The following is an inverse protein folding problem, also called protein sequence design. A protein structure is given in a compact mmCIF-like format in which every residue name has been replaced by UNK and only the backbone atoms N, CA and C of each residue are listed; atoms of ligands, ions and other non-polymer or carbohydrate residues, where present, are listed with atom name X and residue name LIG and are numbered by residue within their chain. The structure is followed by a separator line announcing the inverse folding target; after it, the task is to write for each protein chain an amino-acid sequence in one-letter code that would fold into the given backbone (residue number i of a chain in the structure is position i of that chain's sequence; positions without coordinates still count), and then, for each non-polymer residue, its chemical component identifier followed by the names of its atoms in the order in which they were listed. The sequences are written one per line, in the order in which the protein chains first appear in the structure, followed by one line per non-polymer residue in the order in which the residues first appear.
data_IF_575297405750
#
_entry.id   IF_575297405750
#
_cell.length_a   1.000
_cell.length_b   1.000
_cell.length_c   1.000
_cell.angle_alpha   90.00
_cell.angle_beta   90.00
_cell.angle_gamma   90.00
#
_symmetry.space_group_name_H-M   'P 1'
#
loop_
_entity.id
_entity.type
_entity.pdbx_description
1 polymer ?
#
# COMPACT_ATOMS: atom_id res chain seq x y z
N UNK A 1 4.09 -15.19 -14.52
CA UNK A 1 5.43 -14.67 -14.98
C UNK A 1 6.76 -14.30 -13.42
N UNK A 2 7.75 -13.81 -13.47
CA UNK A 2 8.16 -13.43 -12.38
C UNK A 2 8.15 -11.70 -13.09
N UNK A 3 7.71 -11.35 -11.97
CA UNK A 3 7.87 -9.81 -11.55
C UNK A 3 9.04 -8.97 -10.99
N UNK A 4 9.59 -8.37 -12.16
CA UNK A 4 10.99 -7.64 -12.07
C UNK A 4 11.01 -6.96 -11.20
N UNK A 5 11.80 -7.34 -9.57
CA UNK A 5 11.92 -6.67 -8.55
C UNK A 5 13.24 -5.35 -8.27
N UNK A 6 13.12 -4.48 -7.73
CA UNK A 6 13.73 -3.58 -7.71
C UNK A 6 14.02 -2.52 -6.51
N UNK A 7 15.27 -2.29 -6.34
CA UNK A 7 15.48 -1.61 -5.25
C UNK A 7 15.51 -0.04 -5.24
N UNK A 8 14.44 0.44 -4.60
CA UNK A 8 14.64 2.16 -4.05
C UNK A 8 14.91 2.91 -3.37
N UNK A 9 15.41 3.77 -3.27
CA UNK A 9 15.48 4.94 -1.93
C UNK A 9 14.02 5.83 -1.67
N UNK A 10 13.55 5.94 -1.09
CA UNK A 10 11.98 6.97 -0.46
C UNK A 10 12.43 7.15 0.66
N UNK A 11 12.23 8.92 0.74
CA UNK A 11 11.42 9.37 1.89
C UNK A 11 10.85 9.43 2.36
N UNK A 12 10.75 9.00 3.89
CA UNK A 12 9.28 9.57 4.48
C UNK A 12 9.04 10.05 6.11
N UNK A 13 8.92 11.25 6.08
CA UNK A 13 9.28 11.97 7.48
C UNK A 13 10.65 12.25 7.52
N UNK A 14 11.07 12.83 6.70
CA UNK A 14 12.51 13.17 6.73
C UNK A 14 13.69 11.84 7.18
N UNK A 15 13.09 10.44 6.64
CA UNK A 15 14.23 9.61 7.11
C UNK A 15 14.45 8.97 5.43
N UNK A 16 15.25 8.47 4.97
CA UNK A 16 15.35 7.43 3.86
C UNK A 16 15.14 6.41 4.32
N UNK A 17 14.67 5.54 3.53
CA UNK A 17 14.07 3.68 3.71
C UNK A 17 14.61 3.24 2.63
N UNK A 18 15.29 2.18 2.27
CA UNK A 18 15.12 0.98 1.15
C UNK A 18 14.14 0.39 1.13
N UNK A 19 13.64 0.35 -0.06
CA UNK A 19 12.21 -0.55 -0.17
C UNK A 19 12.71 -1.94 -1.70
N UNK A 20 12.70 -2.96 -1.56
CA UNK A 20 12.59 -4.05 -2.65
C UNK A 20 11.09 -4.07 -3.42
N UNK A 21 10.85 -3.35 -4.34
CA UNK A 21 9.75 -3.71 -4.96
C UNK A 21 9.09 -3.93 -5.97
N UNK A 22 8.29 -4.49 -6.75
CA UNK A 22 8.38 -4.80 -8.39
C UNK A 22 8.04 -3.81 -8.98
N UNK A 23 8.69 -3.56 -10.45
CA UNK A 23 9.03 -2.41 -11.05
C UNK A 23 7.38 -1.44 -11.20
N UNK A 24 6.41 -2.34 -11.27
CA UNK A 24 5.08 -1.98 -12.00
C UNK A 24 4.29 -0.69 -10.55
N UNK A 25 5.24 -1.38 -9.56
CA UNK A 25 4.45 -0.70 -8.06
C UNK A 25 5.32 0.89 -8.13
N UNK A 26 6.61 0.85 -8.49
CA UNK A 26 7.39 1.83 -8.16
C UNK A 26 6.95 3.19 -7.63
N UNK A 27 6.04 4.17 -8.71
CA UNK A 27 5.47 4.99 -9.04
C UNK A 27 4.45 4.85 -8.30
N UNK A 28 3.75 4.32 -7.65
CA UNK A 28 2.67 4.16 -6.84
C UNK A 28 3.24 4.63 -5.35
N UNK A 29 4.31 3.88 -5.36
CA UNK A 29 4.57 3.80 -3.92
C UNK A 29 5.61 5.26 -3.45
N UNK A 30 6.07 5.77 -4.49
CA UNK A 30 6.63 7.76 -4.49
C UNK A 30 5.52 7.57 -4.22
N UNK A 31 4.14 7.93 -5.33
CA UNK A 31 2.91 8.70 -4.80
C UNK A 31 2.38 8.72 -3.30
N UNK A 32 2.99 7.59 -2.71
CA UNK A 32 1.99 7.32 -1.23
C UNK A 32 3.29 7.88 -0.65
N UNK A 33 4.45 7.93 -0.84
CA UNK A 33 5.45 8.63 -0.16
C UNK A 33 5.25 10.07 -0.02
N UNK A 34 4.94 10.70 -1.02
CA UNK A 34 4.82 12.01 -1.39
C UNK A 34 3.43 12.43 -0.86
N UNK A 35 2.86 11.63 -0.48
CA UNK A 35 0.88 11.92 0.16
C UNK A 35 1.38 11.99 1.81
N UNK A 36 1.93 10.90 1.90
CA UNK A 36 2.30 10.97 3.51
C UNK A 36 3.12 12.22 3.70
N UNK A 37 4.03 12.71 3.07
CA UNK A 37 4.94 13.92 3.19
C UNK A 37 3.41 15.13 3.49
N UNK A 38 2.73 15.46 2.47
CA UNK A 38 1.97 16.39 1.70
C UNK A 38 0.89 16.21 3.56
N UNK A 39 0.84 15.05 4.00
CA UNK A 39 -0.36 15.25 4.91
C UNK A 39 0.63 15.70 6.25
N UNK A 40 1.94 15.34 6.83
CA UNK A 40 2.93 15.82 7.51
C UNK A 40 2.75 17.04 7.92
N UNK A 41 3.22 17.58 6.21
CA UNK A 41 3.62 18.86 6.32
C UNK A 41 2.46 19.78 7.06
N UNK A 42 1.11 19.70 6.45
CA UNK A 42 -0.23 20.37 6.38
C UNK A 42 -0.61 20.07 8.00
N UNK A 43 0.23 18.99 8.74
CA UNK A 43 -0.38 18.95 10.05
C UNK A 43 0.90 20.05 10.81
N UNK A 44 1.89 20.02 10.86
CA UNK A 44 2.80 20.51 11.08
C UNK A 44 2.77 22.21 11.10
N UNK A 45 1.92 22.56 10.28
CA UNK A 45 1.71 23.88 9.96
C UNK A 45 0.35 24.09 11.36
N UNK A 46 -0.46 23.10 11.81
CA UNK A 46 -1.79 23.29 12.11
C UNK A 46 -1.62 23.10 13.64
N UNK A 47 -0.14 22.19 13.99
CA UNK A 47 0.03 21.61 15.53
C UNK A 47 0.92 21.43 16.16
N UNK A 48 1.10 22.00 17.28
CA UNK A 48 3.03 21.59 17.56
C UNK A 48 2.76 20.45 18.68
N UNK A 49 3.80 19.39 18.06
CA UNK A 49 3.66 17.77 18.12
C UNK A 49 4.92 17.13 17.97
N UNK A 50 4.82 15.75 18.38
CA UNK A 50 6.12 15.01 17.71
C UNK A 50 6.52 14.33 16.60
N UNK A 51 7.05 14.24 15.67
CA UNK A 51 7.15 13.18 14.39
C UNK A 51 6.51 12.06 14.77
N UNK A 52 6.60 11.44 15.87
CA UNK A 52 5.28 10.11 15.76
C UNK A 52 4.01 10.64 16.27
N UNK A 53 3.67 11.73 16.60
CA UNK A 53 2.40 11.61 16.18
C UNK A 53 1.67 12.77 14.89
N UNK A 54 2.63 12.93 14.68
CA UNK A 54 2.13 13.41 13.09
C UNK A 54 2.27 12.33 12.38
N UNK A 55 3.16 11.50 12.30
CA UNK A 55 2.66 10.29 11.45
C UNK A 55 1.76 9.29 11.93
N UNK A 56 1.01 9.36 13.06
CA UNK A 56 -0.31 8.53 13.68
C UNK A 56 -1.21 9.47 13.12
N UNK A 57 -1.50 10.91 13.18
CA UNK A 57 -2.48 11.83 12.77
C UNK A 57 -2.52 11.86 11.18
N UNK A 58 -1.67 11.29 10.51
CA UNK A 58 -1.01 11.16 9.21
C UNK A 58 -2.19 9.84 8.32
N UNK A 59 -1.35 8.90 9.52
CA UNK A 59 -2.22 7.40 9.06
C UNK A 59 -3.45 7.10 9.15
N UNK A 60 -4.16 7.91 10.38
CA UNK A 60 -5.39 7.74 10.59
C UNK A 60 -6.28 8.43 9.41
N UNK A 61 -5.70 9.42 9.02
CA UNK A 61 -6.56 10.69 8.10
C UNK A 61 -6.74 9.57 6.41
N UNK A 62 -5.22 9.05 6.35
CA UNK A 62 -5.17 8.19 5.16
C UNK A 62 -6.29 7.20 5.27
N UNK A 63 -6.19 6.30 6.36
CA UNK A 63 -7.04 5.03 7.06
C UNK A 63 -8.60 5.42 6.57
N UNK A 64 -9.35 6.28 6.95
CA UNK A 64 -10.70 7.09 6.92
C UNK A 64 -10.68 7.60 5.30
N UNK A 65 -9.80 8.17 4.38
CA UNK A 65 -9.63 8.71 3.42
C UNK A 65 -10.30 7.42 2.53
N UNK A 66 -9.22 6.10 2.75
CA UNK A 66 -9.59 4.73 2.05
C UNK A 66 -10.73 4.04 2.13
N UNK A 67 -10.97 4.28 3.47
CA UNK A 67 -12.61 3.59 4.03
C UNK A 67 -13.53 3.97 2.96
N UNK A 68 -13.64 5.70 3.07
CA UNK A 68 -14.56 6.71 2.40
C UNK A 68 -14.49 6.23 0.59
N UNK A 69 -13.44 6.24 0.09
CA UNK A 69 -13.03 5.66 -1.17
C UNK A 69 -13.60 4.03 -1.26
N UNK A 70 -13.71 3.47 -0.77
CA UNK A 70 -13.96 1.90 -1.26
C UNK A 70 -15.54 2.46 -0.88
N UNK A 71 -15.86 2.35 0.09
CA UNK A 71 -17.58 3.20 0.20
C UNK A 71 -18.14 4.18 -0.78
N UNK A 72 -17.51 4.62 -1.71
CA UNK A 72 -17.91 5.73 -3.10
C UNK A 72 -17.60 4.98 -4.13
N UNK A 73 -16.73 3.43 -4.31
CA UNK A 73 -16.70 3.28 -5.37
C UNK A 73 -17.66 1.66 -4.89
N UNK A 74 -18.07 1.39 -3.84
CA UNK A 74 -19.40 0.18 -3.48
C UNK A 74 -20.64 0.91 -4.03
N UNK A 75 -20.90 2.32 -3.52
CA UNK A 75 -21.90 3.02 -3.86
C UNK A 75 -22.05 3.79 -5.43
N UNK A 76 -20.78 3.70 -6.37
CA UNK A 76 -21.29 4.60 -7.38
C UNK A 76 -22.64 3.99 -7.90
N UNK A 77 -22.74 4.60 -9.25
CA UNK A 77 -23.98 4.11 -9.76
C UNK A 77 -23.79 3.00 -10.73
N UNK A 78 -22.60 3.29 -11.23
CA UNK A 78 -22.06 2.37 -12.38
C UNK A 78 -21.68 1.13 -11.70
N UNK A 79 -21.39 0.94 -10.46
CA UNK A 79 -21.00 -0.78 -9.70
C UNK A 79 -22.47 -0.94 -9.71
N UNK A 80 -23.39 0.00 -8.47
CA UNK A 80 -24.86 -0.94 -8.95
C UNK A 80 -25.54 -1.14 -9.71
N UNK A 81 -25.28 -0.61 -11.51
CA UNK A 81 -25.57 -1.28 -12.76
C UNK A 81 -24.69 -2.61 -13.27
N UNK A 82 -23.43 -2.50 -12.32
CA UNK A 82 -22.65 -3.66 -13.41
C UNK A 82 -23.22 -4.65 -11.94
N UNK A 83 -23.65 -4.41 -10.56
CA UNK A 83 -23.99 -5.56 -9.97
C UNK A 83 -25.75 -6.40 -10.31
N UNK A 84 -26.61 -5.11 -11.17
CA UNK A 84 -27.97 -5.36 -11.93
C UNK A 84 -27.45 -6.37 -12.82
N UNK A 85 -26.74 -5.98 -13.74
CA UNK A 85 -26.22 -7.05 -14.96
C UNK A 85 -25.95 -8.50 -14.38
N UNK A 86 -25.10 -8.12 -13.62
CA UNK A 86 -24.00 -9.89 -12.65
C UNK A 86 -25.42 -10.77 -12.07
N UNK A 87 -26.61 -9.90 -11.87
CA UNK A 87 -27.49 -10.81 -11.39
C UNK A 87 -28.39 -11.20 -12.22
N UNK A 88 -28.45 -10.41 -13.28
CA UNK A 88 -29.56 -10.64 -14.43
C UNK A 88 -28.67 -12.24 -15.27
N UNK A 89 -27.21 -11.76 -15.40
CA UNK A 89 -26.77 -12.89 -16.10
C UNK A 89 -26.64 -14.09 -15.11
N UNK A 90 -26.71 -14.55 -13.94
CA UNK A 90 -26.72 -15.56 -13.10
C UNK A 90 -27.98 -15.97 -13.02
N UNK A 91 -29.33 -14.84 -13.09
CA UNK A 91 -30.75 -15.87 -13.14
C UNK A 91 -30.70 -15.91 -14.43
N UNK A 92 -30.10 -16.29 -15.78
CA UNK A 92 -30.00 -16.37 -16.85
C UNK A 92 -29.26 -18.00 -17.02
N UNK A 93 -28.35 -17.50 -16.68
CA UNK A 93 -27.05 -19.20 -16.20
C UNK A 93 -27.85 -20.33 -15.62
N UNK A 94 -29.18 -19.73 -14.70
CA UNK A 94 -29.54 -20.74 -13.55
C UNK A 94 -30.69 -21.59 -14.22
N UNK A 95 -31.26 -20.24 -15.54
CA UNK A 95 -32.47 -20.84 -16.10
C UNK A 95 -31.93 -21.93 -17.23
N UNK A 96 -30.73 -21.90 -17.84
CA UNK A 96 -30.04 -22.73 -18.39
C UNK A 96 -29.61 -23.62 -18.07
N UNK A 97 -29.49 -24.16 -16.27
CA UNK A 97 -28.93 -24.82 -15.74
C UNK A 97 -30.03 -26.42 -14.88
N UNK A 98 -31.18 -26.07 -15.75
CA UNK A 98 -32.09 -27.01 -15.28
C UNK A 98 -31.61 -28.29 -15.68
N UNK A 99 -30.12 -28.81 -16.09
CA UNK A 99 -29.20 -30.31 -16.24
C UNK A 99 -27.57 -29.86 -16.21
N UNK A 100 -27.19 -29.36 -15.21
CA UNK A 100 -26.24 -30.71 -14.69
C UNK A 100 -25.50 -30.12 -13.23
N UNK A 101 -25.47 -31.04 -12.14
CA UNK A 101 -25.41 -30.83 -11.05
C UNK A 101 -23.69 -30.29 -11.43
N UNK A 102 -23.12 -28.91 -9.98
CA UNK A 102 -21.61 -29.07 -10.95
C UNK A 102 -21.51 -28.11 -9.27
N UNK A 103 -20.86 -28.69 -8.21
CA UNK A 103 -20.21 -28.10 -6.43
C UNK A 103 -19.69 -26.71 -7.03
N UNK A 104 -19.43 -25.52 -6.37
CA UNK A 104 -18.36 -24.96 -5.43
C UNK A 104 -18.29 -23.55 -6.33
N UNK A 105 -18.77 -22.63 -5.61
CA UNK A 105 -17.78 -21.59 -4.75
C UNK A 105 -18.15 -20.43 -4.33
N UNK A 106 -17.53 -20.71 -3.20
CA UNK A 106 -17.51 -19.47 -1.88
C UNK A 106 -16.94 -18.44 -2.62
N UNK A 107 -18.10 -17.31 -2.57
CA UNK A 107 -17.03 -16.05 -2.84
C UNK A 107 -16.74 -15.77 -2.03
N UNK A 108 -15.20 -16.28 -2.00
CA UNK A 108 -14.53 -15.53 -0.89
C UNK A 108 -13.97 -14.23 -1.41
N UNK A 109 -14.38 -13.17 -0.52
CA UNK A 109 -14.06 -11.59 -0.69
C UNK A 109 -11.96 -12.08 -0.36
N UNK A 110 -11.13 -12.51 -1.67
CA UNK A 110 -10.12 -12.70 -1.80
C UNK A 110 -9.97 -10.90 -1.48
N UNK A 111 -9.78 -10.81 -0.38
CA UNK A 111 -8.75 -9.69 -0.16
C UNK A 111 -7.28 -9.61 -1.24
N UNK A 112 -7.43 -8.98 -1.73
CA UNK A 112 -6.18 -9.58 -2.93
C UNK A 112 -5.28 -9.23 -2.21
N UNK A 113 -4.09 -10.50 -1.87
CA UNK A 113 -2.63 -10.91 -1.04
C UNK A 113 -2.12 -9.83 -0.19
N UNK A 114 -2.04 -9.53 1.22
CA UNK A 114 -1.34 -9.00 1.80
C UNK A 114 0.28 -9.58 1.65
N UNK A 115 0.45 -10.67 0.46
CA UNK A 115 1.88 -11.46 -0.12
C UNK A 115 2.27 -10.49 -1.39
N UNK A 116 3.16 -9.40 -1.01
CA UNK A 116 3.51 -8.14 -1.77
C UNK A 116 4.05 -6.92 -1.53
N UNK A 117 3.69 -6.52 0.31
CA UNK A 117 4.29 -5.21 0.62
C UNK A 117 5.92 -5.65 0.59
N UNK A 118 6.52 -4.85 -0.47
CA UNK A 118 8.11 -4.81 -0.45
C UNK A 118 8.56 -4.63 1.15
N UNK A 119 9.34 -5.15 1.45
CA UNK A 119 10.13 -5.50 2.67
C UNK A 119 10.53 -3.90 2.78
N UNK A 120 10.17 -3.56 3.68
CA UNK A 120 11.27 -2.04 4.40
C UNK A 120 12.15 -2.24 5.46
N UNK A 121 13.80 -1.94 4.69
CA UNK A 121 14.70 -2.50 5.04
C UNK A 121 15.34 -1.21 5.96
N UNK A 122 15.05 -1.09 7.24
CA UNK A 122 16.23 0.18 8.48
C UNK A 122 17.30 0.59 7.17
N UNK A 123 17.66 1.51 7.48
CA UNK A 123 19.02 1.87 6.60
C UNK A 123 20.03 1.52 7.61
N UNK A 124 20.66 0.96 6.69
CA UNK A 124 22.15 0.24 7.92
C UNK A 124 23.05 1.71 8.21
N UNK A 125 23.58 2.11 9.70
CA UNK A 125 24.18 3.01 10.33
C UNK A 125 25.75 2.61 9.46
N UNK A 126 25.78 3.85 9.14
CA UNK A 126 27.51 4.17 8.71
C UNK A 126 27.93 3.81 9.33
N UNK A 127 28.82 2.14 9.53
CA UNK A 127 29.79 1.70 10.10
C UNK A 127 30.76 2.69 9.37
N UNK A 128 31.52 3.42 10.40
CA UNK A 128 32.54 3.75 10.08
C UNK A 128 33.87 3.15 9.88
N UNK A 129 34.68 3.61 9.07
CA UNK A 129 36.07 2.89 8.66
C UNK A 129 37.12 2.83 9.70
N UNK A 130 37.26 2.07 10.67
CA UNK A 130 38.26 2.23 11.65
C UNK A 130 39.39 2.92 11.46
N UNK A 131 39.74 4.27 12.08
CA UNK A 131 40.61 5.01 12.18
C UNK A 131 42.20 4.43 12.77
N UNK A 132 43.22 3.98 11.63
CA UNK A 132 44.51 3.16 11.72
C UNK A 132 45.04 4.01 12.90
N UNK A 133 44.96 4.01 13.93
CA UNK A 133 45.83 4.67 14.81
C UNK A 133 47.65 4.34 14.54
N UNK A 134 48.50 5.26 14.23
CA UNK A 134 49.62 5.13 13.78
C UNK A 134 50.21 4.61 15.20
N UNK A 135 50.78 3.24 15.29
CA UNK A 135 51.47 2.78 16.30
C UNK A 135 53.29 3.94 15.74
N UNK A 136 53.00 4.77 16.73
CA UNK A 136 54.51 5.24 17.39
C UNK A 136 54.55 5.54 18.38
N UNK A 137 55.88 4.50 18.69
CA UNK A 137 56.47 4.38 20.15
C UNK A 137 56.97 2.80 20.49
N UNK A 138 58.41 2.81 20.06
CA UNK A 138 59.24 3.00 20.38
C UNK A 138 60.42 2.69 20.12
#
# INVERSE_FOLDING_TARGET
MERKKMTIRVEVAEQFYRLTIPAEEEERVRRAAKHIRTEIEALKHRYEASLMEYLAMAAIRISIENEENKERLTMAPEALKLKALAAQLEEWVGETEGGSAGQGKDVGTDVAGAEGRGEIVKPKAKRGRPRKVPQNGQ
#
